data_IF_612510820826
#
_entry.id   IF_612510820826
#
_cell.length_a   1.000
_cell.length_b   1.000
_cell.length_c   1.000
_cell.angle_alpha   90.00
_cell.angle_beta   90.00
_cell.angle_gamma   90.00
#
_symmetry.space_group_name_H-M   'P 1'
#
loop_
_entity.id
_entity.type
_entity.pdbx_description
1 polymer ?
#
# COMPACT_ATOMS: atom_id res chain seq x y z
N UNK A 1 -18.92 9.31 6.40
CA UNK A 1 -17.49 8.53 6.61
C UNK A 1 -16.64 9.38 5.74
N UNK A 2 -15.24 9.16 6.60
CA UNK A 2 -13.75 10.06 6.25
C UNK A 2 -14.12 9.19 4.50
N UNK A 3 -13.42 10.08 3.19
CA UNK A 3 -13.24 9.62 1.92
C UNK A 3 -12.35 8.84 1.87
N UNK A 4 -12.22 7.42 1.88
CA UNK A 4 -11.18 6.37 1.85
C UNK A 4 -10.58 6.54 0.34
N UNK A 5 -10.58 7.46 -0.67
CA UNK A 5 -9.96 7.71 -1.68
C UNK A 5 -9.31 9.16 -1.40
N UNK A 6 -8.35 9.76 -0.04
CA UNK A 6 -7.54 10.79 0.38
C UNK A 6 -6.16 10.19 1.20
N UNK A 7 -7.23 9.10 1.72
CA UNK A 7 -5.82 8.49 2.26
C UNK A 7 -4.64 7.37 2.04
N UNK A 8 -3.48 7.75 2.76
CA UNK A 8 -2.08 7.23 1.97
C UNK A 8 -1.82 5.73 2.40
N UNK A 9 -2.42 5.31 3.47
CA UNK A 9 -2.75 4.10 3.70
C UNK A 9 -3.97 3.80 5.17
N UNK A 10 -4.61 2.69 5.53
CA UNK A 10 -5.11 2.37 6.68
C UNK A 10 -5.01 3.23 7.79
N UNK A 11 -3.77 3.22 8.60
CA UNK A 11 -3.45 3.93 9.39
C UNK A 11 -4.15 5.27 9.71
N UNK A 12 -3.56 5.98 8.58
CA UNK A 12 -3.94 7.42 8.12
C UNK A 12 -5.19 7.54 7.93
N UNK A 13 -6.00 6.26 7.71
CA UNK A 13 -7.91 6.80 7.78
C UNK A 13 -8.10 6.28 9.01
N UNK A 14 -7.70 5.35 9.24
CA UNK A 14 -7.98 5.69 11.44
C UNK A 14 -8.16 6.88 11.70
N UNK A 15 -6.48 7.50 11.71
CA UNK A 15 -6.61 8.77 12.17
C UNK A 15 -7.31 9.66 11.96
N UNK A 16 -7.56 9.92 10.43
CA UNK A 16 -8.67 11.07 10.18
C UNK A 16 -10.01 10.71 10.39
N UNK A 17 -10.25 9.35 10.38
CA UNK A 17 -12.16 9.02 11.02
C UNK A 17 -12.20 9.33 12.55
N UNK A 18 -10.97 9.19 13.11
CA UNK A 18 -11.03 9.36 14.77
C UNK A 18 -11.02 10.85 14.81
N UNK A 19 -10.61 11.76 14.32
CA UNK A 19 -10.06 13.36 14.34
C UNK A 19 -11.83 13.84 13.70
N UNK A 20 -12.32 13.29 12.36
CA UNK A 20 -13.66 13.41 12.26
C UNK A 20 -14.31 13.37 12.55
N UNK A 21 -14.56 12.30 14.12
CA UNK A 21 -15.86 11.64 14.78
C UNK A 21 -15.54 13.10 16.10
N UNK A 22 -14.06 13.04 16.47
CA UNK A 22 -13.73 14.30 17.80
C UNK A 22 -14.12 15.34 17.51
N UNK A 23 -14.33 15.94 16.26
CA UNK A 23 -14.83 17.18 15.81
C UNK A 23 -16.29 17.19 16.01
N UNK A 24 -16.83 16.64 15.73
CA UNK A 24 -18.69 16.06 15.56
C UNK A 24 -18.93 16.06 17.17
N UNK A 25 -18.32 15.43 17.83
CA UNK A 25 -18.51 14.98 18.98
C UNK A 25 -17.67 15.71 19.74
N UNK A 26 -17.32 16.52 20.89
CA UNK A 26 -16.30 16.50 21.94
C UNK A 26 -15.57 15.68 23.05
N UNK A 27 -16.93 14.69 23.26
CA UNK A 27 -16.89 13.91 23.98
C UNK A 27 -15.93 12.55 23.50
N UNK A 28 -15.82 12.53 22.16
CA UNK A 28 -15.33 11.15 21.61
C UNK A 28 -13.93 11.19 21.55
N UNK A 29 -13.45 10.69 22.21
CA UNK A 29 -11.41 9.71 22.45
C UNK A 29 -11.20 8.76 21.83
N UNK A 30 -10.40 9.35 21.88
CA UNK A 30 -9.85 7.72 21.70
C UNK A 30 -10.23 6.37 22.45
N UNK A 31 -10.42 6.44 23.37
CA UNK A 31 -11.17 5.65 24.22
C UNK A 31 -12.56 5.56 23.64
N UNK A 32 -13.44 6.01 23.29
CA UNK A 32 -14.77 5.97 22.41
C UNK A 32 -14.52 5.34 21.38
N UNK A 33 -13.53 5.39 20.02
CA UNK A 33 -13.09 4.99 19.21
C UNK A 33 -12.79 3.62 19.60
N UNK A 34 -11.76 3.55 20.45
CA UNK A 34 -11.12 1.71 20.60
C UNK A 34 -12.77 1.06 21.07
N UNK A 35 -13.97 1.48 21.98
CA UNK A 35 -14.80 0.98 22.22
C UNK A 35 -15.68 0.82 20.91
N UNK A 36 -15.86 1.91 19.86
CA UNK A 36 -16.46 1.54 18.66
C UNK A 36 -15.87 0.30 17.89
N UNK A 37 -14.68 -0.32 17.62
CA UNK A 37 -13.71 -1.00 17.26
C UNK A 37 -13.95 -2.35 18.12
N UNK A 38 -14.40 -2.70 18.86
CA UNK A 38 -14.59 -3.58 19.82
C UNK A 38 -12.65 -4.05 20.36
N UNK A 39 -11.88 -3.01 20.79
CA UNK A 39 -11.07 -3.06 21.16
C UNK A 39 -10.31 -2.49 22.60
N UNK A 40 -9.24 -2.75 23.02
CA UNK A 40 -8.53 -1.79 23.72
C UNK A 40 -7.95 -0.36 23.49
N UNK A 41 -8.01 0.46 24.07
CA UNK A 41 -7.44 2.00 23.58
C UNK A 41 -6.14 1.81 23.34
N UNK A 42 -5.05 0.59 24.34
CA UNK A 42 -3.74 0.60 24.17
C UNK A 42 -3.29 0.06 22.62
N UNK A 43 -4.19 -1.16 22.33
CA UNK A 43 -4.12 -1.41 20.82
C UNK A 43 -4.52 -0.81 19.73
N UNK A 44 -5.55 0.18 19.94
CA UNK A 44 -5.47 1.06 19.12
C UNK A 44 -4.44 2.37 18.93
N UNK A 45 -4.40 2.72 20.17
CA UNK A 45 -3.42 3.65 19.99
C UNK A 45 -1.93 3.10 20.01
N UNK A 46 -1.29 1.77 20.06
CA UNK A 46 -0.22 1.58 19.33
C UNK A 46 -0.46 1.28 17.93
N UNK A 47 -1.48 1.10 17.05
CA UNK A 47 -1.59 1.33 15.68
C UNK A 47 -1.42 2.74 15.23
N UNK A 48 -2.37 3.44 15.59
CA UNK A 48 -2.06 4.95 14.92
C UNK A 48 -0.88 5.44 15.56
N UNK A 49 0.05 4.89 16.54
CA UNK A 49 1.18 5.70 16.52
C UNK A 49 2.35 4.98 15.80
N UNK A 50 1.87 3.77 14.85
CA UNK A 50 2.87 3.23 13.97
C UNK A 50 3.89 1.93 14.95
N UNK A 51 3.51 1.81 16.18
CA UNK A 51 4.33 0.99 17.13
C UNK A 51 3.32 -0.55 16.51
N UNK A 52 2.43 -0.47 15.71
CA UNK A 52 2.20 -1.56 15.97
C UNK A 52 2.16 -1.98 14.03
N UNK A 53 2.88 -2.62 13.70
CA UNK A 53 1.79 -3.30 12.05
C UNK A 53 0.58 -3.43 11.99
N UNK A 54 -0.19 -2.49 11.07
CA UNK A 54 -1.72 -2.78 10.71
C UNK A 54 -1.35 -4.24 9.19
N UNK A 55 -2.38 -5.05 9.87
CA UNK A 55 -2.18 -6.53 9.20
C UNK A 55 -3.42 -6.19 8.64
N UNK A 56 -3.55 -7.18 7.38
CA UNK A 56 -4.57 -7.76 7.07
C UNK A 56 -5.92 -8.12 7.72
N UNK A 57 -5.34 -8.60 8.79
CA UNK A 57 -7.29 -9.15 10.04
C UNK A 57 -7.31 -7.65 10.55
N UNK A 58 -6.22 -7.12 10.80
CA UNK A 58 -6.42 -5.54 11.53
C UNK A 58 -7.48 -4.59 10.46
N UNK A 59 -6.95 -4.86 9.25
CA UNK A 59 -7.95 -3.33 8.30
C UNK A 59 -9.51 -4.68 8.04
N UNK A 60 -9.80 -6.01 8.21
CA UNK A 60 -11.02 -6.37 7.72
C UNK A 60 -11.45 -6.26 9.16
N UNK A 61 -11.48 -6.32 10.14
CA UNK A 61 -11.80 -6.25 11.57
C UNK A 61 -12.36 -5.17 12.07
N UNK A 62 -11.03 -3.84 11.94
CA UNK A 62 -11.80 -2.75 11.29
C UNK A 62 -12.47 -2.30 10.92
N UNK A 63 -12.48 -2.36 9.35
CA UNK A 63 -13.28 -2.07 8.69
C UNK A 63 -15.17 -2.59 8.43
N UNK A 64 -14.95 -3.70 8.71
CA UNK A 64 -16.01 -4.42 8.82
C UNK A 64 -17.00 -3.55 10.10
N UNK A 65 -16.43 -3.03 10.99
CA UNK A 65 -16.81 -2.45 12.19
C UNK A 65 -16.99 -0.84 11.57
N UNK A 66 -16.29 -0.32 10.94
CA UNK A 66 -16.50 0.61 10.05
C UNK A 66 -17.28 0.89 8.98
N UNK A 67 -17.83 -0.07 8.59
CA UNK A 67 -18.80 0.02 7.38
C UNK A 67 -18.19 0.36 5.93
N UNK A 68 -17.12 -0.02 5.62
CA UNK A 68 -16.27 -0.36 4.82
C UNK A 68 -16.75 -1.26 3.80
N UNK A 69 -16.75 -1.25 2.57
CA UNK A 69 -17.07 -1.67 1.44
C UNK A 69 -15.76 -2.99 1.66
N UNK A 70 -16.47 -4.01 1.07
CA UNK A 70 -15.07 -4.81 0.00
C UNK A 70 -14.16 -4.44 -0.74
N UNK A 71 -14.84 -3.59 -1.86
CA UNK A 71 -13.61 -2.71 -2.50
C UNK A 71 -12.90 -1.52 -1.69
N UNK A 72 -13.03 -1.47 -0.91
CA UNK A 72 -12.65 -0.47 0.18
C UNK A 72 -11.27 -0.90 0.82
N UNK A 73 -12.34 -2.21 1.50
CA UNK A 73 -11.09 -3.47 2.13
C UNK A 73 -10.20 -3.65 1.37
N UNK A 74 -10.48 -4.36 -0.05
CA UNK A 74 -9.39 -4.86 -0.80
C UNK A 74 -8.40 -3.86 -0.88
N UNK A 75 -8.88 -2.31 -1.66
CA UNK A 75 -7.75 -1.42 -1.93
C UNK A 75 -6.56 -0.94 -0.46
N UNK A 76 -7.58 -0.82 0.69
CA UNK A 76 -6.31 -0.86 1.91
C UNK A 76 -5.52 -1.73 2.12
N UNK A 77 -5.87 -3.11 1.51
CA UNK A 77 -5.19 -4.33 1.89
C UNK A 77 -3.76 -4.38 0.82
N UNK A 78 -4.10 -3.62 -0.60
CA UNK A 78 -3.30 -3.22 -1.62
C UNK A 78 -2.45 -2.46 -1.11
N UNK A 79 -2.17 -1.55 -0.55
CA UNK A 79 -2.00 -0.49 -0.48
C UNK A 79 -0.88 -0.83 0.81
N UNK A 80 -1.10 -1.41 1.82
CA UNK A 80 -0.60 -2.07 2.84
C UNK A 80 0.67 -3.16 2.30
N UNK A 81 0.19 -4.05 1.29
CA UNK A 81 1.01 -4.94 0.59
C UNK A 81 1.90 -4.40 -0.39
N UNK A 82 1.73 -3.19 -0.88
CA UNK A 82 2.36 -2.75 -1.40
C UNK A 82 3.66 -1.77 -0.53
N UNK A 83 3.08 -0.93 0.26
CA UNK A 83 3.96 -0.95 1.60
C UNK A 83 5.33 -1.40 2.08
N UNK A 84 4.69 -2.90 2.12
CA UNK A 84 5.70 -3.30 2.52
C UNK A 84 6.75 -4.09 1.71
N UNK A 85 6.10 -4.97 0.36
CA UNK A 85 7.18 -4.48 -0.69
C UNK A 85 8.08 -3.71 -0.86
N UNK A 86 7.85 -2.53 -0.98
CA UNK A 86 8.63 -1.06 -1.12
C UNK A 86 10.03 -1.16 0.17
N UNK A 87 9.45 -1.21 1.20
CA UNK A 87 10.28 -1.53 2.59
C UNK A 87 11.44 -3.02 2.37
N UNK A 88 10.71 -4.24 1.59
CA UNK A 88 11.66 -5.14 1.35
C UNK A 88 12.32 -5.14 0.71
N UNK A 89 12.27 -4.31 -0.62
CA UNK A 89 12.82 -4.13 -1.68
C UNK A 89 14.23 -3.16 -1.03
N UNK A 90 13.68 -1.69 -0.80
CA UNK A 90 14.36 -0.84 0.40
C UNK A 90 16.20 -1.92 0.74
N UNK A 91 15.31 -2.55 1.75
CA UNK A 91 16.42 -3.21 2.85
C UNK A 91 17.26 -4.02 1.67
N UNK A 92 16.95 -4.38 0.87
CA UNK A 92 17.56 -5.64 0.18
C UNK A 92 18.52 -4.91 -0.64
N UNK A 93 17.83 -3.71 -1.06
CA UNK A 93 19.10 -2.75 -2.14
C UNK A 93 20.04 -2.58 -1.22
N UNK A 94 19.83 -2.43 0.17
CA UNK A 94 21.12 -1.65 0.85
C UNK A 94 22.04 -2.92 1.21
N UNK A 95 21.67 -4.32 0.80
CA UNK A 95 22.62 -5.29 0.99
C UNK A 95 23.13 -5.95 -0.09
N UNK A 96 22.74 -5.71 -1.19
CA UNK A 96 22.57 -6.50 -2.47
C UNK A 96 23.81 -6.27 -3.31
N UNK A 97 24.59 -6.44 -3.54
CA UNK A 97 25.56 -6.05 -4.71
C UNK A 97 25.43 -5.67 -5.97
N UNK A 98 25.65 -4.72 -6.52
CA UNK A 98 25.13 -4.49 -7.84
C UNK A 98 24.85 -4.50 -8.84
N UNK A 99 26.04 -6.18 -9.01
CA UNK A 99 25.98 -7.11 -10.05
C UNK A 99 25.22 -7.92 -9.91
N UNK A 100 24.25 -8.41 -8.31
CA UNK A 100 23.21 -9.53 -8.29
C UNK A 100 21.80 -8.63 -8.53
N UNK A 101 21.70 -7.50 -8.91
CA UNK A 101 20.79 -7.07 -9.22
C UNK A 101 20.63 -5.96 -10.61
N UNK A 102 19.47 -6.43 -11.65
CA UNK A 102 19.00 -4.98 -12.60
C UNK A 102 17.98 -4.78 -12.12
N UNK A 103 18.16 -3.40 -12.18
CA UNK A 103 17.67 -2.46 -11.65
C UNK A 103 17.74 -1.01 -12.62
N UNK A 104 16.87 -0.43 -13.49
CA UNK A 104 17.25 0.53 -14.36
C UNK A 104 15.81 1.36 -13.90
N UNK A 105 15.70 2.85 -14.42
CA UNK A 105 14.88 3.67 -14.95
C UNK A 105 14.96 4.84 -15.80
N UNK A 106 14.11 4.88 -16.27
CA UNK A 106 14.07 5.77 -18.04
C UNK A 106 12.86 6.86 -17.57
N UNK A 107 13.17 7.86 -17.74
CA UNK A 107 12.04 9.46 -17.26
C UNK A 107 11.98 10.01 -19.46
N UNK A 108 10.71 9.49 -19.78
CA UNK A 108 10.35 10.16 -20.78
C UNK A 108 8.88 10.92 -21.02
N UNK A 109 8.87 12.33 -21.48
CA UNK A 109 6.86 12.42 -21.75
C UNK A 109 6.72 11.49 -22.64
N UNK A 110 5.36 11.32 -22.51
CA UNK A 110 4.60 10.85 -22.94
C UNK A 110 3.46 11.48 -23.19
N UNK A 111 2.10 10.56 -24.41
CA UNK A 111 1.15 11.06 -24.73
C UNK A 111 0.02 10.10 -23.50
N UNK A 112 -0.84 10.98 -23.12
CA UNK A 112 -1.46 9.99 -22.09
C UNK A 112 -2.52 8.91 -22.69
N UNK A 113 -2.74 9.60 -23.73
CA UNK A 113 -4.10 8.44 -24.94
C UNK A 113 -2.98 7.84 -25.16
N UNK A 114 -2.13 7.13 -24.91
CA UNK A 114 -1.16 5.96 -25.08
C UNK A 114 -1.48 4.85 -23.48
N UNK A 115 -1.17 5.69 -22.75
CA UNK A 115 -1.31 5.34 -21.50
C UNK A 115 -2.27 3.77 -21.12
N UNK A 116 -2.91 3.52 -22.00
CA UNK A 116 -3.71 2.45 -22.00
C UNK A 116 -3.29 1.49 -22.36
N UNK A 117 -2.44 1.22 -23.95
CA UNK A 117 -1.98 0.27 -24.44
C UNK A 117 -0.85 -0.10 -23.47
N UNK A 118 0.26 1.34 -23.56
CA UNK A 118 1.05 1.06 -22.56
C UNK A 118 1.02 -0.03 -21.28
N UNK A 119 0.04 0.25 -20.26
CA UNK A 119 -0.49 -0.56 -19.11
C UNK A 119 -0.84 -2.08 -19.80
N UNK A 120 -1.42 -2.13 -21.08
CA UNK A 120 -1.70 -3.84 -21.24
C UNK A 120 -0.40 -4.38 -21.72
N UNK A 121 1.35 -3.90 -22.44
CA UNK A 121 1.99 -4.28 -23.00
C UNK A 121 2.77 -4.51 -21.88
N UNK A 122 2.77 -3.79 -20.82
CA UNK A 122 3.64 -3.79 -19.40
C UNK A 122 3.00 -5.53 -19.04
N UNK A 123 1.68 -5.41 -18.50
CA UNK A 123 0.68 -6.58 -18.21
C UNK A 123 1.25 -8.02 -18.92
N UNK A 124 1.37 -7.80 -20.00
CA UNK A 124 2.15 -8.73 -21.24
C UNK A 124 3.72 -8.96 -21.00
N UNK A 125 4.23 -8.34 -21.06
CA UNK A 125 5.68 -8.18 -20.82
C UNK A 125 6.08 -8.95 -19.26
N UNK A 126 5.30 -8.75 -18.28
CA UNK A 126 5.12 -8.93 -16.98
C UNK A 126 4.71 -10.94 -16.60
N UNK A 127 3.98 -11.47 -17.77
CA UNK A 127 3.33 -12.70 -17.69
C UNK A 127 4.91 -13.32 -19.22
N UNK A 128 5.24 -12.68 -19.57
CA UNK A 128 6.21 -13.10 -20.85
C UNK A 128 7.73 -13.74 -19.67
N UNK A 129 7.99 -12.57 -18.97
CA UNK A 129 8.92 -13.04 -18.13
C UNK A 129 9.05 -13.69 -16.77
N UNK A 130 7.82 -14.09 -16.48
CA UNK A 130 7.41 -15.11 -15.37
C UNK A 130 7.30 -16.88 -16.13
N UNK A 131 6.87 -16.68 -17.55
CA UNK A 131 7.00 -17.79 -18.15
C UNK A 131 8.52 -18.31 -18.21
N UNK A 132 9.01 -17.25 -18.44
CA UNK A 132 10.44 -17.77 -19.25
C UNK A 132 10.97 -18.25 -18.05
N UNK A 133 11.16 -17.35 -16.64
CA UNK A 133 11.80 -17.33 -15.31
C UNK A 133 10.84 -19.07 -14.88
N UNK A 134 9.99 -19.58 -14.82
CA UNK A 134 9.65 -20.25 -14.37
C UNK A 134 9.69 -21.38 -15.26
N UNK A 135 10.03 -21.81 -16.50
CA UNK A 135 10.21 -22.88 -17.62
C UNK A 135 11.44 -23.24 -17.18
N UNK A 136 11.46 -24.18 -16.77
CA UNK A 136 12.39 -25.30 -15.75
C UNK A 136 13.45 -24.85 -14.68
N UNK A 137 12.62 -24.13 -13.92
CA UNK A 137 12.90 -23.24 -12.56
C UNK A 137 13.59 -24.79 -11.60
N UNK A 138 14.11 -24.79 -11.08
CA UNK A 138 14.60 -25.22 -10.08
C UNK A 138 14.48 -24.59 -8.79
N UNK A 139 14.65 -25.70 -7.67
CA UNK A 139 14.61 -24.66 -5.89
C UNK A 139 15.47 -23.85 -5.96
N UNK A 140 15.31 -22.95 -5.44
CA UNK A 140 16.50 -22.04 -5.39
C UNK A 140 16.31 -20.55 -4.95
N UNK A 141 17.25 -19.80 -5.08
CA UNK A 141 16.70 -18.02 -4.65
C UNK A 141 15.55 -17.51 -5.46
N UNK A 142 14.78 -16.98 -4.58
CA UNK A 142 13.28 -16.30 -5.40
C UNK A 142 13.10 -14.82 -5.65
N UNK A 143 13.71 -14.70 -7.00
CA UNK A 143 13.16 -13.62 -7.03
C UNK A 143 12.12 -12.80 -7.51
N UNK A 144 12.22 -11.44 -6.93
CA UNK A 144 10.84 -10.24 -7.07
C UNK A 144 11.37 -9.36 -8.16
N UNK A 145 10.51 -9.29 -9.17
CA UNK A 145 10.21 -8.79 -10.09
C UNK A 145 9.48 -7.32 -10.01
N UNK A 146 9.47 -6.20 -10.36
CA UNK A 146 9.09 -5.07 -9.77
C UNK A 146 8.92 -3.88 -10.88
N UNK A 147 7.85 -3.60 -11.57
CA UNK A 147 8.05 -2.48 -12.77
C UNK A 147 6.91 -1.56 -12.35
N UNK A 148 7.19 -0.43 -12.57
CA UNK A 148 6.28 1.02 -12.05
C UNK A 148 6.28 1.74 -13.35
N UNK A 149 5.12 2.27 -13.58
CA UNK A 149 4.72 3.58 -14.51
C UNK A 149 4.13 4.31 -13.68
N UNK A 150 4.87 5.65 -13.72
CA UNK A 150 3.91 6.39 -12.75
C UNK A 150 4.65 7.92 -13.12
N UNK A 151 3.42 8.88 -13.44
CA UNK A 151 4.06 10.45 -13.40
C UNK A 151 4.60 10.73 -12.85
N UNK A 152 5.78 11.65 -13.15
CA UNK A 152 6.80 12.57 -12.02
C UNK A 152 6.35 13.74 -11.45
N UNK A 153 5.53 14.31 -12.84
CA UNK A 153 4.58 15.97 -12.44
C UNK A 153 3.36 15.52 -12.27
N UNK A 154 2.66 16.69 -11.97
CA UNK A 154 1.56 16.88 -11.20
C UNK A 154 1.02 16.14 -9.76
N UNK A 155 2.33 15.87 -8.99
CA UNK A 155 1.81 15.53 -7.69
C UNK A 155 2.51 15.78 -6.45
N UNK A 156 2.96 16.91 -7.07
CA UNK A 156 3.10 18.08 -6.18
C UNK A 156 4.78 17.73 -5.06
N UNK A 157 5.32 16.48 -5.48
CA UNK A 157 6.88 15.84 -5.32
C UNK A 157 8.10 17.24 -5.85
N UNK A 158 8.18 18.21 -4.92
CA UNK A 158 8.99 18.84 -5.46
C UNK A 158 10.23 17.97 -4.97
N UNK A 159 10.89 17.35 -5.95
CA UNK A 159 12.66 17.34 -6.02
C UNK A 159 13.26 18.26 -5.54
#
# INVERSE_FOLDING_TARGET
MQDVNKNSDFRQFLEDELARRSQNYPRYSLRAFARHLEVDSSFLSKILNGKRTVTMRTIRMFGERLNLSPEELSRFGEMSREKKMKRKLERLLEKMPTEEREQSTISINVDENRLPEAKERIKAFRREIAQLLDAGATPGKTYQISLSLFPISGFGLND
#
